data_IF_259410919199
#
_entry.id   IF_259410919199
#
_cell.length_a   1.000
_cell.length_b   1.000
_cell.length_c   1.000
_cell.angle_alpha   90.00
_cell.angle_beta   90.00
_cell.angle_gamma   90.00
#
_symmetry.space_group_name_H-M   'P 1'
#
loop_
_entity.id
_entity.type
_entity.pdbx_description
1 polymer ?
#
# COMPACT_ATOMS: atom_id res chain seq x y z
N UNK A 1 -72.61 -138.83 -50.76
CA UNK A 1 -71.82 -139.79 -50.29
C UNK A 1 -71.71 -139.64 -48.70
N UNK A 2 -71.58 -141.13 -48.66
CA UNK A 2 -71.22 -140.99 -46.92
C UNK A 2 -69.78 -140.74 -46.71
N UNK A 3 -69.45 -140.95 -47.26
CA UNK A 3 -68.29 -140.61 -46.83
C UNK A 3 -67.80 -139.01 -46.49
N UNK A 4 -68.08 -137.69 -47.71
CA UNK A 4 -68.20 -136.88 -47.14
C UNK A 4 -68.69 -136.17 -46.07
N UNK A 5 -70.13 -137.08 -45.80
CA UNK A 5 -70.56 -136.38 -44.07
C UNK A 5 -69.42 -136.83 -43.11
N UNK A 6 -69.12 -137.80 -43.40
CA UNK A 6 -68.02 -138.45 -42.10
C UNK A 6 -66.66 -137.32 -41.86
N UNK A 7 -66.52 -137.34 -42.99
CA UNK A 7 -65.37 -136.24 -42.91
C UNK A 7 -65.28 -135.12 -42.55
N UNK A 8 -66.53 -134.35 -42.49
CA UNK A 8 -67.44 -133.37 -42.20
C UNK A 8 -67.41 -133.35 -40.53
N UNK A 9 -68.11 -134.25 -40.38
CA UNK A 9 -68.04 -134.64 -38.95
C UNK A 9 -66.94 -135.21 -38.33
N UNK A 10 -66.03 -135.66 -39.07
CA UNK A 10 -64.49 -135.80 -38.03
C UNK A 10 -63.70 -133.89 -37.78
N UNK A 11 -63.78 -132.98 -38.97
CA UNK A 11 -63.23 -132.20 -38.77
C UNK A 11 -64.16 -131.55 -38.33
N UNK A 12 -65.25 -131.36 -37.80
CA UNK A 12 -65.50 -130.56 -36.87
C UNK A 12 -65.64 -130.78 -35.44
N UNK A 13 -65.23 -132.09 -35.48
CA UNK A 13 -65.11 -132.41 -34.19
C UNK A 13 -62.98 -132.20 -33.92
N UNK A 14 -62.59 -132.04 -34.83
CA UNK A 14 -61.04 -131.74 -34.84
C UNK A 14 -61.57 -130.20 -34.35
N UNK A 15 -62.29 -129.37 -34.85
CA UNK A 15 -61.81 -128.02 -34.70
C UNK A 15 -62.40 -127.40 -33.53
N UNK A 16 -63.97 -127.82 -32.80
CA UNK A 16 -64.00 -128.53 -31.66
C UNK A 16 -63.29 -128.72 -30.69
N UNK A 17 -62.41 -129.84 -30.75
CA UNK A 17 -61.26 -129.57 -29.95
C UNK A 17 -60.03 -128.58 -29.68
N UNK A 18 -59.79 -128.61 -31.26
CA UNK A 18 -58.92 -126.91 -30.99
C UNK A 18 -59.57 -125.84 -30.61
N UNK A 19 -60.37 -125.78 -30.33
CA UNK A 19 -61.20 -124.34 -30.32
C UNK A 19 -61.52 -124.75 -28.76
N UNK A 20 -61.66 -125.88 -28.17
CA UNK A 20 -62.09 -125.99 -26.90
C UNK A 20 -60.69 -125.83 -26.19
N UNK A 21 -59.43 -126.52 -26.62
CA UNK A 21 -57.84 -126.63 -26.11
C UNK A 21 -58.19 -124.73 -26.17
N UNK A 22 -58.15 -124.08 -26.97
CA UNK A 22 -57.60 -122.67 -27.12
C UNK A 22 -58.29 -121.46 -26.09
N UNK A 23 -59.61 -122.70 -26.02
CA UNK A 23 -60.61 -121.36 -25.01
C UNK A 23 -59.73 -121.63 -23.75
N UNK A 24 -59.07 -123.20 -23.28
CA UNK A 24 -59.00 -123.14 -22.01
C UNK A 24 -57.34 -122.24 -21.69
N UNK A 25 -56.38 -122.79 -22.53
CA UNK A 25 -55.35 -121.67 -22.64
C UNK A 25 -55.60 -120.49 -22.76
N UNK A 26 -56.89 -119.76 -23.42
CA UNK A 26 -57.09 -118.39 -23.34
C UNK A 26 -57.60 -117.77 -21.60
N UNK A 27 -58.35 -119.21 -21.27
CA UNK A 27 -58.82 -118.91 -19.99
C UNK A 27 -57.89 -118.66 -19.16
N UNK A 28 -57.05 -119.73 -18.74
CA UNK A 28 -55.60 -120.10 -18.35
C UNK A 28 -54.54 -118.34 -18.24
N UNK A 29 -54.51 -118.05 -19.17
CA UNK A 29 -53.27 -116.82 -19.87
C UNK A 29 -53.89 -115.89 -18.77
N UNK A 30 -55.77 -115.80 -19.14
CA UNK A 30 -56.30 -114.85 -18.87
C UNK A 30 -56.26 -114.46 -17.30
N UNK A 31 -56.80 -115.77 -16.53
CA UNK A 31 -56.18 -115.96 -15.24
C UNK A 31 -55.08 -115.49 -14.74
N UNK A 32 -53.75 -115.57 -15.17
CA UNK A 32 -52.36 -115.46 -15.08
C UNK A 32 -52.25 -113.45 -15.43
N UNK A 33 -52.82 -113.19 -16.31
CA UNK A 33 -52.91 -111.64 -16.75
C UNK A 33 -53.36 -110.63 -15.91
N UNK A 34 -54.76 -111.25 -15.21
CA UNK A 34 -55.00 -110.51 -13.89
C UNK A 34 -54.75 -110.98 -12.74
N UNK A 35 -54.06 -111.84 -12.52
CA UNK A 35 -53.10 -111.69 -11.35
C UNK A 35 -51.83 -110.33 -11.90
N UNK A 36 -51.63 -110.71 -12.50
CA UNK A 36 -50.10 -109.85 -13.04
C UNK A 36 -50.45 -108.25 -12.74
N UNK A 37 -52.02 -107.77 -13.85
CA UNK A 37 -52.26 -106.27 -13.98
C UNK A 37 -52.72 -105.88 -12.20
N UNK A 38 -53.41 -107.02 -11.49
CA UNK A 38 -53.85 -106.53 -10.09
C UNK A 38 -52.50 -106.46 -9.13
N UNK A 39 -51.03 -107.02 -9.26
CA UNK A 39 -49.93 -106.83 -8.53
C UNK A 39 -49.29 -105.91 -9.38
N UNK A 40 -48.85 -105.26 -10.11
CA UNK A 40 -48.83 -103.90 -10.74
C UNK A 40 -49.57 -102.92 -10.65
N UNK A 41 -50.58 -103.02 -10.64
CA UNK A 41 -51.90 -101.97 -9.93
C UNK A 41 -51.39 -101.80 -8.61
N UNK A 42 -51.23 -102.64 -7.33
CA UNK A 42 -51.13 -102.63 -6.38
C UNK A 42 -49.14 -102.17 -5.92
N UNK A 43 -48.21 -102.38 -7.09
CA UNK A 43 -46.95 -101.54 -7.06
C UNK A 43 -47.32 -100.36 -7.09
N UNK A 44 -47.86 -100.55 -8.38
CA UNK A 44 -48.36 -98.47 -9.09
C UNK A 44 -48.47 -97.53 -7.91
N UNK A 45 -49.54 -98.55 -7.01
CA UNK A 45 -50.30 -97.65 -6.06
C UNK A 45 -49.37 -97.47 -4.64
N UNK A 46 -48.50 -98.18 -4.67
CA UNK A 46 -47.46 -97.99 -3.26
C UNK A 46 -46.43 -97.10 -3.57
N UNK A 47 -46.01 -97.04 -4.87
CA UNK A 47 -44.91 -96.40 -5.63
C UNK A 47 -45.27 -94.74 -5.52
N UNK A 48 -46.54 -94.56 -5.96
CA UNK A 48 -47.39 -93.37 -5.83
C UNK A 48 -47.59 -92.85 -4.63
N UNK A 49 -47.87 -93.33 -3.68
CA UNK A 49 -47.84 -93.10 -2.27
C UNK A 49 -46.85 -92.60 -1.61
N UNK A 50 -45.52 -93.85 -2.10
CA UNK A 50 -44.18 -93.28 -1.51
C UNK A 50 -43.65 -92.11 -2.26
N UNK A 51 -43.79 -92.17 -3.51
CA UNK A 51 -43.25 -90.48 -3.94
C UNK A 51 -43.94 -89.42 -3.57
N UNK A 52 -45.64 -89.74 -3.27
CA UNK A 52 -46.46 -88.49 -2.83
C UNK A 52 -45.71 -87.98 -1.58
N UNK A 53 -45.09 -89.00 -0.29
CA UNK A 53 -45.01 -89.05 1.18
C UNK A 53 -43.15 -88.28 0.88
N UNK A 54 -42.68 -88.35 -0.27
CA UNK A 54 -41.31 -87.98 -0.46
C UNK A 54 -41.61 -86.31 -0.96
N UNK A 55 -42.13 -85.88 -1.97
CA UNK A 55 -42.62 -84.93 -2.33
C UNK A 55 -42.99 -83.71 -1.26
N UNK A 56 -43.79 -84.46 -0.25
CA UNK A 56 -44.63 -83.62 0.62
C UNK A 56 -42.99 -83.74 2.14
N UNK A 57 -42.53 -84.39 1.84
CA UNK A 57 -40.85 -83.91 2.59
C UNK A 57 -40.21 -82.93 2.19
N UNK A 58 -39.83 -83.14 0.82
CA UNK A 58 -39.29 -82.16 -0.08
C UNK A 58 -39.61 -80.77 -0.05
N UNK A 59 -41.16 -80.49 0.07
CA UNK A 59 -41.34 -79.56 -0.06
C UNK A 59 -41.70 -78.40 1.57
N UNK A 60 -41.75 -79.53 2.55
CA UNK A 60 -41.61 -79.10 3.87
C UNK A 60 -40.48 -78.69 4.29
N UNK A 61 -39.64 -79.35 3.80
CA UNK A 61 -37.37 -78.99 3.89
C UNK A 61 -37.44 -77.52 3.26
N UNK A 62 -37.91 -77.52 2.07
CA UNK A 62 -37.81 -76.34 0.77
C UNK A 62 -38.36 -74.78 1.82
N UNK A 63 -39.59 -75.20 2.46
CA UNK A 63 -40.40 -74.41 3.19
C UNK A 63 -39.23 -73.83 4.31
N UNK A 64 -38.79 -74.81 5.25
CA UNK A 64 -38.06 -74.43 6.39
C UNK A 64 -36.77 -73.88 5.80
N UNK A 65 -35.79 -73.99 4.59
CA UNK A 65 -34.87 -73.50 4.26
C UNK A 65 -35.20 -72.01 3.61
N UNK A 66 -36.56 -71.86 3.36
CA UNK A 66 -36.64 -70.53 2.63
C UNK A 66 -36.88 -69.68 3.77
N UNK A 67 -38.08 -70.19 5.23
CA UNK A 67 -38.37 -69.31 6.12
C UNK A 67 -36.79 -69.11 7.13
N UNK A 68 -35.95 -70.25 7.19
CA UNK A 68 -34.31 -69.83 7.65
C UNK A 68 -33.61 -68.88 6.93
N UNK A 69 -34.15 -69.09 5.68
CA UNK A 69 -33.36 -67.82 4.81
C UNK A 69 -33.37 -66.56 5.23
N UNK A 70 -34.86 -66.47 5.06
CA UNK A 70 -35.73 -64.94 5.67
C UNK A 70 -35.52 -64.61 6.97
N UNK A 71 -35.04 -65.53 7.92
CA UNK A 71 -34.69 -65.16 9.60
C UNK A 71 -33.54 -65.02 9.56
N UNK A 72 -32.16 -65.58 8.19
CA UNK A 72 -31.02 -64.60 7.93
C UNK A 72 -31.17 -63.67 7.71
N UNK A 73 -31.90 -63.25 6.54
CA UNK A 73 -31.80 -62.10 6.10
C UNK A 73 -31.96 -60.51 6.69
N UNK A 74 -33.18 -60.88 7.47
CA UNK A 74 -33.35 -60.01 8.55
C UNK A 74 -32.19 -59.89 9.52
N UNK A 75 -32.02 -60.88 10.21
CA UNK A 75 -31.13 -60.82 10.86
C UNK A 75 -29.70 -59.69 10.66
N UNK A 76 -28.89 -60.27 9.41
CA UNK A 76 -28.08 -60.10 8.62
C UNK A 76 -27.85 -57.83 8.40
N UNK A 77 -29.40 -57.46 8.08
CA UNK A 77 -29.76 -56.24 7.70
C UNK A 77 -29.63 -55.97 9.12
N UNK A 78 -30.29 -56.33 9.95
CA UNK A 78 -30.11 -55.77 11.63
C UNK A 78 -28.77 -55.45 12.19
N UNK A 79 -27.71 -55.99 11.72
CA UNK A 79 -26.31 -56.23 12.15
C UNK A 79 -25.83 -55.25 11.69
N UNK A 80 -25.99 -55.31 10.07
CA UNK A 80 -25.30 -54.21 9.27
C UNK A 80 -25.97 -53.06 9.67
N UNK A 81 -26.78 -52.46 10.22
CA UNK A 81 -27.85 -51.32 10.38
C UNK A 81 -26.69 -50.98 11.51
N UNK A 82 -26.28 -52.01 12.97
CA UNK A 82 -26.12 -51.63 13.97
C UNK A 82 -24.53 -51.14 13.62
N UNK A 83 -23.61 -51.93 12.82
CA UNK A 83 -22.31 -51.63 12.28
C UNK A 83 -22.32 -50.23 11.40
N UNK A 84 -23.35 -49.92 10.55
CA UNK A 84 -23.27 -48.90 10.35
C UNK A 84 -23.45 -47.62 11.00
N UNK A 85 -24.24 -47.79 12.21
CA UNK A 85 -24.51 -46.27 13.19
C UNK A 85 -23.36 -46.43 13.81
N UNK A 86 -22.96 -47.44 14.40
CA UNK A 86 -21.64 -47.13 15.51
C UNK A 86 -19.88 -47.27 14.74
N UNK A 87 -19.99 -46.97 13.18
CA UNK A 87 -19.14 -46.61 12.29
C UNK A 87 -19.64 -45.04 12.42
N UNK A 88 -20.78 -44.25 12.31
CA UNK A 88 -21.04 -43.27 12.16
C UNK A 88 -20.83 -42.64 13.39
N UNK A 89 -21.06 -42.98 14.76
CA UNK A 89 -20.70 -42.77 16.01
C UNK A 89 -19.63 -42.40 16.48
N UNK A 90 -18.83 -43.35 16.02
CA UNK A 90 -17.42 -43.52 16.15
C UNK A 90 -16.78 -42.21 15.29
N UNK A 91 -16.76 -41.74 14.11
CA UNK A 91 -16.66 -41.05 13.91
C UNK A 91 -17.29 -39.64 13.92
N UNK A 92 -18.05 -39.64 14.38
CA UNK A 92 -18.92 -38.26 14.90
C UNK A 92 -17.62 -38.37 16.35
N UNK A 93 -17.77 -39.08 17.15
CA UNK A 93 -16.44 -38.87 18.06
C UNK A 93 -15.44 -38.14 17.58
N UNK A 94 -14.68 -39.08 17.22
CA UNK A 94 -12.81 -38.53 16.61
C UNK A 94 -13.65 -36.76 16.36
N UNK A 95 -14.08 -36.64 15.36
CA UNK A 95 -14.50 -35.20 14.95
C UNK A 95 -14.49 -34.40 15.94
N UNK A 96 -15.15 -34.79 17.10
CA UNK A 96 -15.52 -33.75 17.98
C UNK A 96 -13.78 -33.58 19.04
N UNK A 97 -13.40 -34.96 19.18
CA UNK A 97 -12.23 -35.19 20.26
C UNK A 97 -10.80 -33.87 18.88
N UNK A 98 -10.97 -34.17 17.98
CA UNK A 98 -10.26 -33.29 16.84
C UNK A 98 -10.25 -32.16 17.42
N UNK A 99 -11.86 -31.31 17.55
CA UNK A 99 -12.30 -29.96 17.46
C UNK A 99 -12.04 -29.52 18.74
N UNK A 100 -11.91 -30.82 20.32
CA UNK A 100 -11.50 -30.32 21.38
C UNK A 100 -10.07 -29.36 21.68
N UNK A 101 -9.78 -30.64 20.51
CA UNK A 101 -7.67 -30.21 20.90
C UNK A 101 -7.18 -28.74 19.99
N UNK A 102 -7.92 -28.97 18.42
CA UNK A 102 -7.69 -27.90 17.85
C UNK A 102 -8.28 -26.75 18.39
N UNK A 103 -9.15 -26.96 19.04
CA UNK A 103 -9.99 -24.91 18.66
C UNK A 103 -10.01 -24.72 20.41
N UNK A 104 -9.52 -25.51 20.99
CA UNK A 104 -10.17 -25.41 22.79
C UNK A 104 -8.30 -25.74 22.90
N UNK A 105 -8.02 -26.55 22.81
CA UNK A 105 -6.14 -26.86 23.24
C UNK A 105 -6.70 -27.65 24.53
N UNK A 106 -7.43 -28.04 24.68
CA UNK A 106 -8.30 -29.09 25.85
C UNK A 106 -8.49 -30.43 25.35
N UNK A 107 -7.73 -31.63 26.21
CA UNK A 107 -7.90 -32.45 26.22
C UNK A 107 -9.37 -33.39 26.16
N UNK A 108 -10.21 -34.05 25.54
CA UNK A 108 -11.90 -34.30 25.62
C UNK A 108 -12.05 -34.42 27.25
N UNK A 109 -11.50 -35.46 27.45
CA UNK A 109 -11.62 -35.97 28.82
C UNK A 109 -11.38 -34.98 29.90
N UNK A 110 -10.51 -34.26 29.86
CA UNK A 110 -10.64 -33.08 30.87
C UNK A 110 -11.62 -31.58 30.24
N UNK A 111 -11.96 -31.88 28.97
CA UNK A 111 -13.17 -30.95 28.96
C UNK A 111 -14.88 -31.57 29.24
N UNK A 112 -14.77 -32.57 29.17
CA UNK A 112 -15.98 -32.97 30.01
C UNK A 112 -16.11 -33.54 31.98
N UNK A 113 -15.01 -33.52 32.10
CA UNK A 113 -14.47 -33.23 33.24
C UNK A 113 -14.98 -31.84 34.36
N UNK A 114 -14.32 -31.28 33.56
CA UNK A 114 -14.28 -29.63 34.01
C UNK A 114 -15.52 -28.86 33.50
N UNK A 115 -16.17 -29.24 32.60
CA UNK A 115 -16.92 -28.39 31.28
C UNK A 115 -18.37 -28.63 31.01
N UNK A 116 -18.44 -30.33 32.01
CA UNK A 116 -19.63 -30.90 31.05
C UNK A 116 -20.44 -30.10 32.32
N UNK A 117 -22.16 -31.19 31.90
CA UNK A 117 -23.49 -30.71 32.06
C UNK A 117 -23.37 -31.23 33.63
N UNK A 118 -22.48 -31.68 34.57
CA UNK A 118 -22.13 -31.71 36.11
C UNK A 118 -21.78 -31.00 36.46
N UNK A 119 -20.84 -30.21 35.96
CA UNK A 119 -20.71 -28.66 36.63
C UNK A 119 -20.67 -27.58 36.60
N UNK A 120 -20.97 -26.78 37.75
CA UNK A 120 -21.89 -25.65 37.30
C UNK A 120 -21.23 -24.64 36.53
N UNK A 121 -21.61 -23.60 36.19
CA UNK A 121 -21.20 -22.85 35.32
C UNK A 121 -20.99 -21.68 35.85
N UNK A 122 -19.50 -21.19 35.62
CA UNK A 122 -19.23 -19.94 36.30
C UNK A 122 -19.63 -18.41 35.91
N UNK A 123 -20.18 -17.77 36.75
CA UNK A 123 -20.68 -16.39 36.26
C UNK A 123 -19.91 -15.69 34.98
N UNK A 124 -21.53 -15.18 34.41
CA UNK A 124 -20.94 -14.86 33.12
C UNK A 124 -20.33 -13.14 33.12
N UNK A 125 -18.97 -13.02 33.06
CA UNK A 125 -18.36 -11.53 32.78
C UNK A 125 -19.42 -10.04 32.47
N UNK A 126 -19.49 -9.67 33.17
CA UNK A 126 -20.40 -7.97 32.95
C UNK A 126 -20.64 -7.74 31.70
N UNK A 127 -21.84 -7.55 31.30
CA UNK A 127 -21.91 -6.33 29.97
C UNK A 127 -21.32 -5.93 29.68
N UNK A 128 -21.13 -4.81 29.04
CA UNK A 128 -20.67 -3.86 28.45
C UNK A 128 -21.71 -2.61 29.09
N UNK A 129 -21.16 -1.64 29.84
CA UNK A 129 -21.66 -0.64 30.51
C UNK A 129 -22.44 -0.89 31.80
N UNK A 130 -22.49 -2.33 32.31
CA UNK A 130 -23.17 -3.29 33.14
C UNK A 130 -22.24 -2.96 34.80
N UNK A 131 -22.70 -1.75 35.69
CA UNK A 131 -22.12 -2.34 36.99
C UNK A 131 -22.31 -3.63 37.72
N UNK A 132 -21.30 -4.74 37.63
CA UNK A 132 -21.89 -5.65 38.68
C UNK A 132 -22.26 -5.05 40.26
N UNK A 133 -23.00 -5.65 40.91
CA UNK A 133 -22.95 -5.55 42.63
C UNK A 133 -21.62 -5.99 43.47
N UNK A 134 -21.67 -4.73 44.23
CA UNK A 134 -20.17 -4.70 44.62
C UNK A 134 -20.24 -6.04 45.67
N UNK A 135 -21.69 -6.27 46.49
CA UNK A 135 -21.84 -7.63 47.31
C UNK A 135 -21.12 -8.98 47.12
N UNK A 136 -19.77 -9.74 47.33
CA UNK A 136 -19.09 -10.53 46.72
C UNK A 136 -20.65 -11.56 47.12
N UNK A 137 -21.15 -11.48 47.57
CA UNK A 137 -22.67 -12.69 47.84
C UNK A 137 -23.83 -12.76 47.14
N UNK A 138 -23.70 -12.14 46.26
CA UNK A 138 -25.15 -11.69 45.20
C UNK A 138 -25.05 -12.31 44.30
N UNK A 139 -26.38 -13.21 44.22
CA UNK A 139 -26.20 -14.75 43.59
C UNK A 139 -26.13 -14.32 41.56
N UNK A 140 -25.39 -13.05 41.61
CA UNK A 140 -24.75 -12.61 39.96
C UNK A 140 -23.75 -13.70 39.92
N UNK A 141 -22.77 -13.52 41.21
CA UNK A 141 -21.29 -14.01 41.28
C UNK A 141 -21.14 -15.66 41.54
N UNK A 142 -22.43 -15.86 42.07
CA UNK A 142 -21.82 -17.90 42.68
C UNK A 142 -22.55 -18.63 41.20
N UNK A 143 -21.89 -19.49 41.02
CA UNK A 143 -21.95 -20.83 40.08
C UNK A 143 -23.34 -21.25 39.66
N UNK A 144 -23.99 -21.17 38.75
CA UNK A 144 -25.04 -21.59 38.73
C UNK A 144 -25.40 -23.00 37.42
N UNK A 145 -26.25 -23.89 37.72
CA UNK A 145 -26.35 -25.28 37.27
C UNK A 145 -26.75 -25.19 35.85
N UNK A 146 -26.05 -26.35 35.20
CA UNK A 146 -26.23 -25.91 33.14
C UNK A 146 -27.48 -26.38 32.80
N UNK A 147 -27.91 -24.98 32.51
CA UNK A 147 -29.23 -25.18 31.42
C UNK A 147 -28.57 -25.20 29.92
N UNK A 148 -28.77 -26.21 29.25
CA UNK A 148 -28.46 -26.07 27.80
C UNK A 148 -28.24 -24.90 26.84
N UNK A 149 -29.90 -24.47 26.83
CA UNK A 149 -30.24 -23.70 26.02
C UNK A 149 -30.20 -22.08 26.27
N UNK A 150 -29.73 -22.10 27.78
CA UNK A 150 -29.47 -20.94 27.69
C UNK A 150 -27.81 -20.53 27.80
N UNK A 151 -26.76 -21.91 27.73
CA UNK A 151 -25.37 -21.85 27.50
C UNK A 151 -25.26 -21.74 25.85
N UNK A 152 -26.24 -22.49 24.94
CA UNK A 152 -26.38 -22.33 23.64
C UNK A 152 -26.32 -20.56 23.23
N UNK A 153 -27.44 -20.39 23.74
CA UNK A 153 -27.45 -18.78 23.71
C UNK A 153 -26.34 -17.87 23.46
N UNK A 154 -25.66 -18.16 25.17
CA UNK A 154 -24.31 -17.66 25.67
C UNK A 154 -23.16 -17.85 24.28
N UNK A 155 -22.84 -19.13 23.85
CA UNK A 155 -21.96 -19.42 22.98
C UNK A 155 -22.02 -18.51 21.52
N UNK A 156 -23.42 -18.69 21.31
CA UNK A 156 -24.15 -18.03 19.89
C UNK A 156 -23.44 -15.86 19.90
N UNK A 157 -23.94 -15.88 21.46
CA UNK A 157 -23.25 -14.45 21.32
C UNK A 157 -21.77 -13.80 21.39
N UNK A 158 -20.88 -14.97 22.26
CA UNK A 158 -19.47 -14.93 22.14
C UNK A 158 -18.97 -15.15 20.77
N UNK A 159 -19.39 -16.06 20.34
CA UNK A 159 -19.13 -16.39 18.64
C UNK A 159 -19.40 -15.02 17.59
N UNK A 160 -20.12 -14.31 17.97
CA UNK A 160 -20.40 -13.00 17.29
C UNK A 160 -19.41 -11.75 17.65
N UNK A 161 -19.22 -11.86 18.86
CA UNK A 161 -18.65 -10.48 19.61
C UNK A 161 -16.94 -11.52 18.98
N UNK A 162 -16.53 -12.48 19.78
CA UNK A 162 -15.58 -13.00 18.61
C UNK A 162 -15.31 -12.68 17.09
N UNK A 163 -16.14 -13.42 16.08
CA UNK A 163 -16.05 -12.64 14.82
C UNK A 163 -16.10 -10.88 14.44
N UNK A 164 -16.68 -10.15 15.40
CA UNK A 164 -16.27 -8.67 15.42
C UNK A 164 -15.12 -8.57 15.56
N UNK A 165 -14.81 -8.95 16.39
CA UNK A 165 -12.82 -8.72 16.47
C UNK A 165 -12.15 -8.84 15.31
N UNK A 166 -12.73 -9.52 14.51
CA UNK A 166 -11.82 -9.55 13.21
C UNK A 166 -10.51 -10.61 13.44
N UNK A 167 -10.02 -10.59 12.17
CA UNK A 167 -8.49 -11.23 12.18
C UNK A 167 -7.51 -10.17 13.02
N UNK A 168 -6.97 -11.23 13.85
CA UNK A 168 -5.80 -10.70 14.95
C UNK A 168 -4.42 -10.38 13.79
N UNK A 169 -3.89 -9.16 13.83
CA UNK A 169 -2.56 -8.98 13.13
C UNK A 169 -1.30 -9.55 14.18
N UNK A 170 -0.77 -10.66 13.64
CA UNK A 170 0.23 -11.05 14.86
C UNK A 170 1.36 -10.35 14.45
N UNK A 171 1.92 -9.54 13.80
CA UNK A 171 2.72 -8.60 13.20
C UNK A 171 2.11 -7.12 13.72
N UNK A 172 1.46 -6.25 14.30
CA UNK A 172 0.79 -5.43 14.45
C UNK A 172 1.89 -4.70 15.71
N UNK A 173 2.39 -5.34 16.58
CA UNK A 173 3.21 -5.31 17.74
C UNK A 173 4.52 -4.51 16.74
N UNK A 174 5.21 -5.39 16.04
CA UNK A 174 6.67 -4.94 14.98
C UNK A 174 5.80 -4.02 14.34
N UNK A 175 5.03 -3.85 13.41
CA UNK A 175 4.69 -2.72 12.77
C UNK A 175 4.90 -1.53 13.60
N UNK A 176 3.59 -1.53 14.94
CA UNK A 176 4.02 -0.39 15.74
C UNK A 176 5.29 -0.02 16.18
N UNK A 177 6.24 -0.97 16.10
CA UNK A 177 7.56 -0.47 16.44
C UNK A 177 8.37 0.52 15.67
N UNK A 178 8.27 -0.17 13.97
CA UNK A 178 8.71 0.42 13.38
C UNK A 178 8.41 1.70 12.48
N UNK A 179 6.84 1.99 12.91
CA UNK A 179 6.35 2.95 12.99
C UNK A 179 6.71 4.37 13.45
N UNK A 180 6.30 3.35 15.23
CA UNK A 180 7.14 4.81 16.14
C UNK A 180 8.12 5.30 15.73
N UNK A 181 9.58 4.16 15.42
CA UNK A 181 10.70 4.52 15.32
C UNK A 181 10.74 5.49 14.03
N UNK A 182 10.21 5.38 12.84
CA UNK A 182 9.98 5.86 11.64
C UNK A 182 9.63 7.54 12.02
N UNK A 183 8.46 7.54 12.98
CA UNK A 183 7.96 8.72 13.24
C UNK A 183 9.35 9.42 14.18
N UNK A 184 9.81 8.96 15.27
CA UNK A 184 10.33 9.47 15.86
C UNK A 184 11.78 10.19 14.83
N UNK A 185 12.31 9.71 14.29
CA UNK A 185 13.29 9.97 13.21
C UNK A 185 12.37 11.05 12.18
N UNK A 186 11.68 11.22 12.07
CA UNK A 186 10.65 11.94 10.94
C UNK A 186 10.59 13.72 11.70
N UNK A 187 10.07 13.73 13.30
CA UNK A 187 9.97 14.15 13.84
C UNK A 187 11.62 15.41 14.22
N UNK A 188 12.12 14.29 14.53
CA UNK A 188 13.79 14.86 14.67
C UNK A 188 14.05 15.74 13.53
N UNK A 189 13.88 15.32 12.17
CA UNK A 189 14.68 15.57 10.91
C UNK A 189 13.83 17.44 10.54
N UNK A 190 12.28 17.12 11.24
CA UNK A 190 11.61 18.39 10.62
C UNK A 190 11.81 19.48 12.08
N UNK A 191 12.35 19.08 13.10
CA UNK A 191 12.62 19.97 14.12
C UNK A 191 14.18 20.81 13.79
N UNK A 192 14.89 19.83 13.17
CA UNK A 192 16.24 20.47 12.05
C UNK A 192 16.06 21.68 11.90
N UNK A 193 14.95 20.97 10.46
CA UNK A 193 15.27 21.92 9.54
C UNK A 193 13.79 23.13 9.78
N UNK A 194 13.20 23.26 11.17
CA UNK A 194 12.50 24.27 11.92
C UNK A 194 13.69 25.15 12.42
N UNK A 195 14.33 24.60 12.98
CA UNK A 195 15.88 25.18 13.40
C UNK A 195 16.62 26.50 12.54
N UNK A 196 17.03 25.02 11.85
CA UNK A 196 17.72 26.12 10.59
C UNK A 196 17.17 27.22 9.66
N UNK A 197 15.86 27.07 9.38
CA UNK A 197 15.16 27.89 8.62
C UNK A 197 15.21 29.34 9.87
N UNK A 198 14.90 29.29 10.62
CA UNK A 198 15.10 30.32 11.45
C UNK A 198 16.22 30.60 11.55
N UNK A 199 17.54 30.38 12.10
CA UNK A 199 18.55 30.48 12.08
C UNK A 199 19.06 31.62 10.34
N UNK A 200 18.80 30.62 9.00
CA UNK A 200 18.83 31.52 8.01
C UNK A 200 17.91 33.02 8.17
N UNK A 201 16.86 33.00 8.64
CA UNK A 201 15.93 34.20 8.44
C UNK A 201 16.80 35.13 9.39
N UNK A 202 17.03 34.61 10.40
CA UNK A 202 18.24 35.67 11.42
C UNK A 202 19.82 35.82 10.59
N UNK A 203 20.15 35.21 9.94
CA UNK A 203 21.49 35.45 9.65
C UNK A 203 21.17 36.41 8.21
N UNK A 204 20.18 36.33 7.57
CA UNK A 204 19.63 37.22 6.46
C UNK A 204 19.09 38.82 6.82
N UNK A 205 18.35 38.85 8.35
CA UNK A 205 18.31 40.05 9.07
C UNK A 205 19.56 40.92 9.31
N UNK A 206 21.20 40.07 10.12
CA UNK A 206 21.83 40.62 10.36
C UNK A 206 22.47 41.10 8.94
N UNK A 207 22.60 40.69 8.05
CA UNK A 207 22.76 41.08 6.52
C UNK A 207 22.14 42.10 6.86
N UNK A 208 20.89 42.18 6.66
CA UNK A 208 20.20 43.14 5.98
C UNK A 208 20.52 44.70 6.61
N UNK A 209 20.61 44.67 8.13
CA UNK A 209 20.59 45.43 8.82
C UNK A 209 22.33 46.26 8.95
N UNK A 210 23.35 44.91 8.03
CA UNK A 210 24.36 45.81 8.18
C UNK A 210 24.73 46.32 6.71
N UNK A 211 23.99 45.89 5.43
CA UNK A 211 24.15 46.52 4.42
C UNK A 211 23.26 47.31 4.32
N UNK A 212 22.21 47.99 5.09
CA UNK A 212 21.66 49.27 5.71
C UNK A 212 22.26 50.24 6.10
N UNK A 213 23.02 49.78 7.10
CA UNK A 213 24.49 50.77 7.52
C UNK A 213 25.55 51.16 6.93
N UNK A 214 25.90 50.31 6.39
CA UNK A 214 27.15 50.71 5.25
C UNK A 214 26.64 51.83 4.04
N UNK A 215 24.84 51.29 3.35
CA UNK A 215 24.41 52.34 2.63
C UNK A 215 24.35 53.79 3.36
N UNK A 216 23.66 53.66 4.15
CA UNK A 216 23.30 55.01 4.87
C UNK A 216 24.11 55.88 5.42
N UNK A 217 25.93 54.67 6.01
CA UNK A 217 26.72 56.04 5.99
C UNK A 217 27.56 56.49 4.63
N UNK A 218 27.64 55.67 3.98
CA UNK A 218 27.86 56.17 1.96
C UNK A 218 27.25 56.82 1.44
N UNK A 219 26.05 56.79 1.78
CA UNK A 219 24.68 57.85 1.11
C UNK A 219 25.33 59.27 1.94
N UNK A 220 25.74 59.42 3.54
CA UNK A 220 25.68 60.25 4.07
C UNK A 220 27.20 61.13 3.51
N UNK A 221 27.68 60.60 3.32
CA UNK A 221 29.64 60.68 2.92
C UNK A 221 29.75 60.97 1.65
N UNK A 222 28.75 60.41 0.53
CA UNK A 222 28.89 60.72 -0.80
C UNK A 222 27.57 62.29 -0.86
N UNK A 223 26.46 62.27 0.01
CA UNK A 223 26.01 63.84 -0.23
C UNK A 223 26.90 64.69 0.28
N UNK A 224 27.63 64.64 1.30
CA UNK A 224 28.13 65.61 1.99
C UNK A 224 29.46 66.20 0.97
N UNK A 225 29.94 65.10 -0.01
CA UNK A 225 31.24 65.47 -0.61
C UNK A 225 30.62 66.23 -2.28
N UNK A 226 29.45 65.66 -2.24
CA UNK A 226 28.77 66.51 -3.87
C UNK A 226 28.48 68.04 -3.40
N UNK A 227 28.22 68.34 -2.59
CA UNK A 227 27.34 69.81 -1.88
C UNK A 227 28.67 70.81 -2.73
N UNK A 228 30.19 69.66 -1.93
CA UNK A 228 31.15 70.47 -2.02
C UNK A 228 32.05 70.54 -3.60
N UNK A 229 31.82 69.31 -3.99
CA UNK A 229 32.30 69.15 -5.39
C UNK A 229 31.63 69.47 -6.52
N UNK A 230 30.01 69.87 -6.37
CA UNK A 230 29.64 70.41 -7.48
C UNK A 230 29.58 71.68 -7.18
N UNK A 231 29.34 72.54 -6.22
CA UNK A 231 29.92 74.47 -6.29
C UNK A 231 31.30 74.42 -6.79
N UNK A 232 32.10 73.76 -6.70
CA UNK A 232 33.40 74.24 -7.32
C UNK A 232 33.17 73.94 -8.91
N UNK A 233 32.82 73.01 -9.25
CA UNK A 233 33.12 72.58 -10.74
C UNK A 233 31.80 74.01 -11.35
N UNK A 234 30.56 74.13 -10.76
CA UNK A 234 29.63 75.38 -10.86
C UNK A 234 29.89 76.36 -9.80
N UNK A 235 30.51 77.30 -9.97
CA UNK A 235 30.74 78.50 -8.81
C UNK A 235 28.95 79.01 -8.99
N UNK A 236 28.19 79.17 -8.08
CA UNK A 236 27.16 79.69 -8.04
C UNK A 236 25.89 79.22 -8.28
N UNK A 237 26.66 77.68 -8.28
CA UNK A 237 25.44 76.72 -8.26
C UNK A 237 25.19 75.55 -7.11
N UNK A 238 23.87 75.31 -6.44
CA UNK A 238 23.56 74.31 -5.94
C UNK A 238 23.40 72.93 -6.25
N UNK A 239 23.90 71.98 -5.80
CA UNK A 239 23.66 70.10 -6.09
C UNK A 239 23.53 68.86 -4.69
N UNK A 240 22.49 68.52 -5.06
CA UNK A 240 22.06 67.60 -3.90
C UNK A 240 21.47 66.37 -3.81
N UNK A 241 22.03 65.19 -3.38
CA UNK A 241 21.51 64.42 -3.32
C UNK A 241 20.06 63.72 -2.93
N UNK A 242 18.62 63.45 -3.41
CA UNK A 242 17.72 62.73 -2.34
C UNK A 242 17.55 61.30 -2.50
N UNK A 243 17.30 60.93 -1.18
CA UNK A 243 16.58 59.52 -1.31
C UNK A 243 15.08 59.78 -1.75
N UNK A 244 14.61 58.83 -3.10
CA UNK A 244 13.08 59.02 -3.06
C UNK A 244 12.37 58.28 -2.08
N UNK A 245 12.53 57.55 -0.98
CA UNK A 245 12.19 57.14 -0.25
C UNK A 245 12.94 56.78 1.21
N UNK A 246 13.26 57.94 1.95
CA UNK A 246 13.77 57.74 3.30
C UNK A 246 14.02 56.94 4.82
N UNK A 247 12.75 56.42 4.72
CA UNK A 247 12.15 55.15 5.42
C UNK A 247 12.69 53.92 4.97
N UNK A 248 13.20 53.40 3.60
CA UNK A 248 13.66 52.67 3.31
C UNK A 248 14.88 52.55 2.88
N UNK A 249 15.57 52.74 3.34
CA UNK A 249 17.07 52.65 3.22
C UNK A 249 17.82 51.92 2.29
N UNK A 250 17.53 50.49 1.78
CA UNK A 250 17.43 48.67 1.68
C UNK A 250 16.61 49.11 0.08
N UNK A 251 15.60 49.59 -0.69
CA UNK A 251 14.86 50.08 -1.83
C UNK A 251 14.96 51.56 -2.35
N UNK A 252 15.37 52.33 -1.17
CA UNK A 252 15.05 54.00 -2.21
C UNK A 252 16.04 53.95 -3.08
N UNK A 253 15.55 54.40 -4.44
CA UNK A 253 16.23 55.30 -5.01
C UNK A 253 17.39 56.67 -4.61
N UNK A 254 18.05 56.84 -5.44
CA UNK A 254 19.02 58.12 -5.38
C UNK A 254 18.74 59.26 -6.39
N UNK A 255 18.07 59.88 -6.03
CA UNK A 255 17.58 61.52 -7.08
C UNK A 255 19.14 62.46 -6.82
N UNK A 256 19.22 63.33 -8.19
CA UNK A 256 20.38 63.92 -8.35
C UNK A 256 19.41 65.39 -8.83
N UNK A 257 19.62 66.18 -7.82
CA UNK A 257 19.52 67.29 -8.36
C UNK A 257 20.16 68.70 -8.13
N UNK A 258 20.21 69.21 -9.38
CA UNK A 258 21.35 70.33 -9.61
C UNK A 258 20.43 71.94 -9.86
N UNK A 259 21.44 72.57 -9.55
CA UNK A 259 20.89 74.11 -9.81
C UNK A 259 22.03 74.87 -10.43
N UNK A 260 21.99 75.01 -11.70
CA UNK A 260 23.41 75.63 -12.46
C UNK A 260 23.20 77.32 -12.19
N UNK A 261 24.04 77.91 -12.00
CA UNK A 261 23.94 79.44 -11.53
C UNK A 261 23.23 80.54 -12.79
N UNK A 262 21.75 81.24 -12.02
CA UNK A 262 21.03 81.60 -12.38
C UNK A 262 20.20 80.80 -12.64
N UNK A 263 19.75 79.52 -12.36
CA UNK A 263 18.61 78.78 -13.14
C UNK A 263 18.12 78.13 -11.60
N UNK A 264 16.52 77.50 -11.90
CA UNK A 264 15.88 77.18 -11.04
C UNK A 264 16.54 75.53 -10.45
N UNK A 265 16.18 74.81 -9.45
CA UNK A 265 16.46 73.33 -9.37
C UNK A 265 15.58 72.41 -10.82
N UNK A 266 16.06 71.52 -10.82
CA UNK A 266 15.91 70.71 -12.27
C UNK A 266 16.39 68.93 -11.99
N UNK A 267 16.04 68.13 -12.13
CA UNK A 267 16.34 66.84 -12.44
C UNK A 267 17.37 66.99 -13.01
N UNK A 268 18.39 65.59 -13.16
CA UNK A 268 19.38 65.17 -14.16
C UNK A 268 18.80 65.39 -15.55
N UNK A 269 17.81 64.75 -15.58
CA UNK A 269 16.95 64.51 -16.84
C UNK A 269 16.53 65.74 -17.91
N UNK A 270 16.37 67.00 -17.13
CA UNK A 270 16.02 68.30 -17.49
C UNK A 270 17.24 69.59 -17.72
N UNK A 271 18.75 68.88 -17.40
CA UNK A 271 19.85 69.81 -17.74
C UNK A 271 19.89 70.17 -19.55
N UNK A 272 21.11 70.28 -19.72
CA UNK A 272 21.77 70.72 -21.41
C UNK A 272 22.77 69.35 -21.21
N UNK A 273 23.02 69.06 -22.66
CA UNK A 273 24.29 68.13 -22.78
C UNK A 273 25.32 68.29 -21.93
N UNK A 274 25.88 69.33 -21.95
CA UNK A 274 26.66 69.40 -21.14
C UNK A 274 27.12 69.38 -19.54
N UNK A 275 25.68 70.33 -19.02
CA UNK A 275 25.55 70.37 -17.58
C UNK A 275 24.96 69.23 -17.45
N UNK A 276 24.69 67.80 -18.11
CA UNK A 276 24.36 67.12 -17.51
C UNK A 276 25.37 66.18 -17.51
N UNK A 277 26.82 65.99 -18.16
CA UNK A 277 27.78 65.09 -18.07
C UNK A 277 29.24 65.85 -16.96
N UNK A 278 28.94 67.22 -16.94
CA UNK A 278 29.55 67.63 -15.37
C UNK A 278 28.68 67.37 -14.27
N UNK A 279 27.47 66.97 -14.11
CA UNK A 279 26.76 66.95 -13.27
C UNK A 279 26.87 65.02 -12.60
N UNK A 280 27.27 64.47 -13.70
CA UNK A 280 27.73 63.03 -13.88
C UNK A 280 28.62 62.91 -13.16
N UNK A 281 30.04 63.68 -13.96
CA UNK A 281 31.22 63.57 -13.31
C UNK A 281 31.66 64.20 -11.81
N UNK A 282 30.57 65.45 -11.26
CA UNK A 282 30.58 65.69 -9.93
C UNK A 282 30.40 64.43 -8.94
N UNK A 283 28.82 63.88 -9.83
CA UNK A 283 28.78 62.46 -8.67
C UNK A 283 29.88 61.42 -8.66
N UNK A 284 30.36 60.93 -9.76
CA UNK A 284 31.39 59.98 -9.50
C UNK A 284 32.63 60.35 -8.76
N UNK A 285 32.89 61.62 -8.78
CA UNK A 285 33.93 61.90 -8.22
C UNK A 285 33.38 62.45 -6.63
N UNK A 286 32.71 62.54 -6.50
CA UNK A 286 32.13 62.82 -4.88
C UNK A 286 31.88 61.42 -4.42
N UNK A 287 31.41 59.95 -5.09
CA UNK A 287 31.90 58.77 -4.82
C UNK A 287 33.25 58.77 -4.46
N UNK A 288 34.04 58.91 -5.27
CA UNK A 288 35.60 58.35 -5.22
C UNK A 288 35.97 59.42 -3.68
N UNK A 289 35.81 60.37 -3.93
CA UNK A 289 35.99 61.19 -1.90
C UNK A 289 35.60 60.72 -1.04
N UNK A 290 34.15 60.48 -0.89
CA UNK A 290 33.75 59.43 -0.14
C UNK A 290 34.50 58.12 0.20
N UNK A 291 34.41 57.34 -1.07
CA UNK A 291 35.26 56.09 -0.53
C UNK A 291 36.32 56.02 -1.60
N UNK A 292 37.71 56.11 -1.32
CA UNK A 292 39.14 56.31 -1.93
C UNK A 292 39.30 55.10 -2.22
N UNK A 293 39.41 54.67 -3.62
CA UNK A 293 40.14 53.53 -4.05
C UNK A 293 41.87 53.26 -4.66
N UNK A 294 42.60 52.09 -4.23
CA UNK A 294 43.84 52.43 -4.59
C UNK A 294 43.95 53.06 -5.91
N UNK A 295 43.25 52.88 -6.76
CA UNK A 295 43.31 53.21 -8.10
C UNK A 295 41.96 53.28 -8.72
N UNK A 296 41.86 54.66 -10.26
CA UNK A 296 41.05 54.87 -10.85
C UNK A 296 41.53 54.78 -12.44
N UNK A 297 40.79 54.38 -13.46
CA UNK A 297 40.59 54.45 -14.58
C UNK A 297 39.64 55.02 -15.24
N UNK A 298 40.02 56.43 -15.97
CA UNK A 298 39.14 56.73 -16.82
C UNK A 298 39.50 57.71 -17.96
N UNK A 299 38.17 57.23 -18.95
CA UNK A 299 38.31 57.00 -20.72
C UNK A 299 37.79 57.79 -20.66
N UNK A 300 38.30 58.84 -21.81
CA UNK A 300 37.55 60.14 -22.05
C UNK A 300 36.38 61.02 -21.81
N UNK A 301 36.89 60.99 -20.41
CA UNK A 301 35.68 61.57 -19.52
C UNK A 301 35.36 62.97 -19.82
N UNK A 302 36.22 63.63 -20.21
CA UNK A 302 36.18 65.34 -20.52
C UNK A 302 35.81 65.49 -22.19
N UNK A 303 35.85 64.32 -22.48
CA UNK A 303 35.36 64.79 -24.14
C UNK A 303 34.17 65.91 -24.26
N UNK A 304 33.06 65.73 -23.68
CA UNK A 304 32.05 66.57 -23.85
C UNK A 304 32.11 68.25 -23.03
N UNK A 305 33.42 68.67 -23.08
CA UNK A 305 33.72 70.01 -21.48
C UNK A 305 34.13 70.64 -22.86
N UNK A 306 34.02 71.97 -21.95
CA UNK A 306 34.67 73.22 -22.57
C UNK A 306 35.68 73.39 -21.89
N UNK A 307 36.72 74.41 -22.29
CA UNK A 307 37.97 74.59 -22.10
C UNK A 307 37.98 75.08 -20.33
N UNK A 308 36.64 75.73 -20.05
CA UNK A 308 36.51 76.01 -18.57
C UNK A 308 36.53 75.27 -17.56
N UNK A 309 35.14 74.48 -17.60
CA UNK A 309 35.18 72.91 -16.98
C UNK A 309 36.04 72.00 -17.17
N UNK A 310 36.68 71.64 -18.19
CA UNK A 310 38.12 70.87 -18.28
C UNK A 310 39.15 71.48 -17.32
N UNK A 311 39.40 72.43 -17.12
CA UNK A 311 40.14 73.01 -16.66
C UNK A 311 39.96 73.10 -14.78
N UNK A 312 38.65 72.76 -13.92
CA UNK A 312 37.93 72.36 -12.66
C UNK A 312 37.85 71.17 -12.61
N UNK A 313 37.69 70.20 -13.72
CA UNK A 313 37.87 68.94 -13.80
C UNK A 313 39.29 68.38 -13.05
N UNK A 314 40.76 68.69 -13.94
CA UNK A 314 41.48 68.79 -14.12
C UNK A 314 42.21 69.27 -12.84
N UNK A 315 41.59 70.16 -12.10
CA UNK A 315 41.98 70.46 -10.22
C UNK A 315 41.38 69.44 -9.64
N UNK A 316 40.37 69.19 -9.57
CA UNK A 316 39.87 67.98 -8.93
C UNK A 316 40.80 66.71 -9.05
N UNK A 317 40.93 66.10 -10.10
CA UNK A 317 41.57 65.50 -10.60
C UNK A 317 43.03 65.60 -10.04
N UNK A 318 43.58 66.57 -9.61
CA UNK A 318 44.59 67.04 -8.72
C UNK A 318 44.43 66.59 -7.08
N UNK A 319 43.40 66.94 -6.92
CA UNK A 319 43.27 66.68 -5.20
C UNK A 319 43.12 65.00 -5.05
N UNK A 320 42.61 64.39 -6.12
CA UNK A 320 42.20 62.96 -6.05
C UNK A 320 43.49 61.83 -6.34
N UNK A 321 44.47 62.51 -7.03
CA UNK A 321 45.66 62.09 -7.00
C UNK A 321 46.76 62.12 -5.66
N UNK A 322 45.65 62.89 -4.75
CA UNK A 322 47.08 62.84 -3.87
C UNK A 322 47.07 62.06 -2.73
N UNK A 323 45.52 61.18 -2.31
CA UNK A 323 44.99 59.71 -2.02
C UNK A 323 45.09 58.68 -2.81
N UNK A 324 45.05 58.73 -4.44
CA UNK A 324 44.84 57.25 -5.01
C UNK A 324 45.50 57.65 -6.71
N UNK A 325 45.47 56.59 -7.16
CA UNK A 325 46.70 56.70 -8.64
C UNK A 325 45.59 56.56 -9.60
N UNK A 326 45.81 57.69 -10.19
CA UNK A 326 45.01 58.04 -11.19
C UNK A 326 45.29 57.57 -12.59
N UNK A 327 44.84 56.83 -13.64
CA UNK A 327 45.01 56.39 -15.19
C UNK A 327 43.91 57.15 -16.01
N UNK A 328 44.73 58.32 -16.81
CA UNK A 328 43.40 59.07 -17.65
C UNK A 328 43.91 58.97 -19.02
N UNK A 329 42.83 57.83 -19.72
CA UNK A 329 42.94 57.82 -21.26
C UNK A 329 42.17 59.11 -22.15
N UNK A 330 43.24 60.32 -22.42
CA UNK A 330 42.30 60.86 -23.34
C UNK A 330 43.04 61.36 -24.69
N UNK A 331 42.96 62.62 -25.27
CA UNK A 331 43.20 63.49 -26.40
C UNK A 331 43.29 64.41 -26.22
N UNK A 332 42.88 64.74 -24.59
CA UNK A 332 42.78 66.54 -23.90
C UNK A 332 44.68 66.79 -24.12
N UNK A 333 44.96 67.75 -24.80
CA UNK A 333 45.81 68.48 -24.36
C UNK A 333 46.70 68.82 -22.85
N UNK A 334 45.35 69.93 -22.47
CA UNK A 334 44.84 70.38 -21.05
C UNK A 334 45.48 69.20 -19.81
N UNK A 335 44.82 68.39 -20.09
CA UNK A 335 44.53 66.85 -19.25
C UNK A 335 46.35 66.33 -19.56
N UNK A 336 47.04 66.11 -20.55
CA UNK A 336 48.10 65.66 -20.89
C UNK A 336 49.24 66.69 -20.13
N UNK A 337 49.15 68.25 -20.33
CA UNK A 337 50.30 68.65 -19.57
C UNK A 337 50.08 68.30 -18.29
N UNK A 338 49.35 67.99 -17.28
CA UNK A 338 49.19 68.01 -15.98
C UNK A 338 49.77 66.93 -15.24
N UNK A 339 49.86 65.62 -16.43
CA UNK A 339 50.39 63.78 -16.02
C UNK A 339 51.36 64.36 -15.82
N UNK A 340 51.61 63.48 -14.71
CA UNK A 340 53.30 62.83 -14.23
C UNK A 340 53.95 61.84 -15.22
N UNK A 341 53.23 61.43 -15.81
CA UNK A 341 53.92 60.25 -17.19
C UNK A 341 52.95 60.14 -17.82
N UNK A 342 53.40 60.15 -19.06
CA UNK A 342 52.41 60.08 -20.24
C UNK A 342 52.75 58.64 -21.09
N UNK A 343 51.67 57.84 -21.33
CA UNK A 343 51.78 55.92 -22.25
C UNK A 343 51.26 56.56 -23.45
N UNK A 344 51.77 57.06 -24.58
CA UNK A 344 51.77 56.86 -26.31
C UNK A 344 51.56 55.20 -26.75
N UNK A 345 50.16 55.38 -27.30
CA UNK A 345 49.87 54.20 -28.28
C UNK A 345 50.20 54.42 -29.73
N UNK A 346 50.64 53.66 -30.13
CA UNK A 346 51.31 53.88 -31.30
C UNK A 346 50.67 52.44 -32.34
N UNK A 347 50.21 52.57 -33.57
CA UNK A 347 50.09 51.32 -34.36
C UNK A 347 51.10 51.74 -35.42
N UNK A 348 51.44 50.11 -35.76
CA UNK A 348 52.34 49.92 -36.81
C UNK A 348 52.11 49.39 -37.57
N UNK A 349 52.39 49.12 -39.13
CA UNK A 349 51.67 49.02 -40.35
C UNK A 349 51.30 47.28 -40.35
N UNK A 350 51.48 46.37 -38.95
CA UNK A 350 51.12 44.89 -39.03
C UNK A 350 50.16 44.99 -38.22
N UNK A 351 49.45 45.86 -37.33
CA UNK A 351 48.22 45.68 -36.47
C UNK A 351 48.53 45.35 -35.01
N UNK A 352 49.40 45.62 -34.88
CA UNK A 352 50.47 45.13 -33.80
C UNK A 352 50.24 46.96 -32.95
N UNK A 353 49.75 47.06 -31.86
CA UNK A 353 49.77 48.22 -31.50
C UNK A 353 51.24 48.06 -30.38
N UNK A 354 51.93 49.61 -30.16
CA UNK A 354 53.22 49.12 -29.25
C UNK A 354 53.14 50.80 -28.02
N UNK A 355 53.39 50.47 -27.09
CA UNK A 355 53.22 51.65 -26.48
C UNK A 355 54.63 52.23 -26.03
N UNK A 356 54.49 53.37 -25.74
CA UNK A 356 55.71 54.17 -25.55
C UNK A 356 55.33 55.27 -24.42
N UNK A 357 56.02 54.92 -23.23
CA UNK A 357 56.15 55.73 -22.33
C UNK A 357 57.44 57.57 -22.12
N UNK A 358 56.51 58.03 -21.64
CA UNK A 358 57.88 59.07 -20.72
C UNK A 358 57.10 60.25 -19.87
N UNK A 359 58.09 60.50 -19.25
CA UNK A 359 58.09 60.81 -17.60
C UNK A 359 58.08 62.51 -18.10
N UNK A 360 57.07 63.00 -17.63
CA UNK A 360 57.02 64.62 -17.52
C UNK A 360 57.72 65.29 -16.54
N UNK A 361 57.85 64.25 -15.48
CA UNK A 361 58.79 64.97 -14.73
C UNK A 361 60.03 64.37 -13.59
#
# INVERSE_FOLDING_TARGET
TRARAERRRARLRHEAHVAAAVATGARQLLAHIEISVERAAAERVEAERAKAAREAELDAERSRGRDLKAELDKLTDSVHRGEVLGAEKRLRIEQLETRALEELGVEPAALVAEYGPEQPVPPSPPAEGEEPPEDPEHPRHRPRPFHRAEQEKRLRAAERAYQQLGKVNPLALEEFAALEERHQFLSEQLDDLRRTRADLLQVVKEVDERVEQVFTEAYHDTAREFEGVFSRLFPGGEGRLVLTDPEHMLTTGVDVEARPPGKKVKRLSLLSGGERSLTAVALLVSIFKARPSPFYVMDEVEAALDDTNLQRLIRIMQELQESSQLIVITHQKRTMEVADALYGVSMQGDGVSKVIGQRLR
#
